data_IF_876408961366
#
_entry.id   IF_876408961366
#
_cell.length_a   1.000
_cell.length_b   1.000
_cell.length_c   1.000
_cell.angle_alpha   90.00
_cell.angle_beta   90.00
_cell.angle_gamma   90.00
#
_symmetry.space_group_name_H-M   'P 1'
#
loop_
_entity.id
_entity.type
_entity.pdbx_description
1 polymer ?
#
# COMPACT_ATOMS: atom_id res chain seq x y z
N UNK A 1 2.84 -10.33 7.53
CA UNK A 1 2.33 -10.44 8.63
C UNK A 1 2.36 -11.82 8.87
N UNK A 2 2.41 -12.87 10.04
CA UNK A 2 2.83 -14.18 10.16
C UNK A 2 1.01 -14.10 10.65
N UNK A 3 0.62 -15.49 9.13
CA UNK A 3 -0.42 -16.07 9.19
C UNK A 3 0.34 -17.57 9.76
N UNK A 4 0.08 -18.30 10.81
CA UNK A 4 0.24 -19.45 11.27
C UNK A 4 0.57 -20.34 9.64
N UNK A 5 1.08 -20.45 9.08
CA UNK A 5 1.51 -21.51 7.71
C UNK A 5 0.84 -23.04 8.47
N UNK A 6 -0.31 -23.10 8.47
CA UNK A 6 -1.01 -24.22 8.55
C UNK A 6 -0.81 -25.33 7.32
N UNK A 7 -0.21 -26.18 7.46
CA UNK A 7 0.50 -27.05 6.46
C UNK A 7 -0.84 -28.19 6.58
N UNK A 8 -1.56 -28.78 5.64
CA UNK A 8 -2.89 -29.46 5.72
C UNK A 8 -2.42 -31.00 6.06
N UNK A 9 -1.46 -31.30 6.20
CA UNK A 9 -1.00 -32.64 6.68
C UNK A 9 -0.48 -32.52 8.43
N UNK A 10 -0.38 -31.56 8.55
CA UNK A 10 -0.85 -31.31 10.06
C UNK A 10 -1.62 -31.27 11.08
N UNK A 11 -3.07 -30.50 10.16
CA UNK A 11 -4.41 -30.39 10.87
C UNK A 11 -4.99 -31.04 11.10
N UNK A 12 -4.87 -32.60 10.73
CA UNK A 12 -5.61 -33.42 12.25
C UNK A 12 -4.92 -33.73 13.33
N UNK A 13 -3.56 -33.72 13.36
CA UNK A 13 -3.06 -33.68 14.47
C UNK A 13 -3.40 -32.71 15.65
N UNK A 14 -3.49 -31.44 14.87
CA UNK A 14 -3.71 -30.07 16.05
C UNK A 14 -5.05 -30.30 16.21
N UNK A 15 -5.87 -30.85 15.49
CA UNK A 15 -8.17 -30.70 16.16
C UNK A 15 -7.86 -31.54 17.14
N UNK A 16 -7.37 -33.11 16.88
CA UNK A 16 -6.75 -33.94 18.02
C UNK A 16 -5.63 -33.66 19.29
N UNK A 17 -5.29 -32.49 19.19
CA UNK A 17 -4.33 -31.88 20.27
C UNK A 17 -5.48 -30.98 21.09
N UNK A 18 -6.14 -29.89 19.82
CA UNK A 18 -7.38 -28.74 20.83
C UNK A 18 -8.00 -29.68 21.18
N UNK A 19 -8.53 -30.52 20.80
CA UNK A 19 -9.86 -31.56 20.88
C UNK A 19 -11.22 -30.38 20.15
N UNK A 20 -10.99 -29.63 18.79
CA UNK A 20 -11.73 -29.16 18.49
C UNK A 20 -11.77 -28.99 16.61
N UNK A 21 -12.48 -29.01 15.77
CA UNK A 21 -12.30 -29.31 14.70
C UNK A 21 -12.04 -27.79 14.11
N UNK A 22 -11.47 -27.31 12.78
CA UNK A 22 -10.95 -26.14 12.20
C UNK A 22 -12.31 -25.37 11.71
N UNK A 23 -12.87 -24.49 11.25
CA UNK A 23 -13.93 -24.44 10.53
C UNK A 23 -13.50 -24.94 8.54
N UNK A 24 -14.61 -25.57 8.32
CA UNK A 24 -14.58 -25.95 6.88
C UNK A 24 -14.59 -25.54 5.91
N UNK A 25 -14.90 -24.09 5.44
CA UNK A 25 -13.80 -23.54 4.78
C UNK A 25 -12.69 -22.88 4.82
N UNK A 26 -12.28 -22.84 5.79
CA UNK A 26 -10.78 -22.80 5.94
C UNK A 26 -9.75 -23.92 6.54
N UNK A 27 -10.44 -25.14 6.03
CA UNK A 27 -9.52 -26.20 5.85
C UNK A 27 -9.84 -26.74 4.54
N UNK A 28 -10.96 -25.94 3.73
CA UNK A 28 -10.66 -26.16 2.28
C UNK A 28 -9.82 -25.36 1.57
N UNK A 29 -9.41 -23.91 2.53
CA UNK A 29 -8.52 -22.83 1.80
C UNK A 29 -7.22 -23.73 1.67
N UNK A 30 -6.82 -24.25 2.66
CA UNK A 30 -5.36 -25.10 2.98
C UNK A 30 -5.28 -26.00 2.25
N UNK A 31 -6.67 -26.60 1.96
CA UNK A 31 -6.59 -27.91 1.29
C UNK A 31 -6.45 -27.28 -0.47
N UNK A 32 -6.41 -26.11 -0.78
CA UNK A 32 -6.19 -25.72 -2.29
C UNK A 32 -4.67 -26.41 -2.56
N UNK A 33 -4.19 -26.71 -3.72
CA UNK A 33 -3.55 -27.30 -4.32
C UNK A 33 -2.20 -25.95 -4.56
N UNK A 34 -2.64 -25.18 -4.76
CA UNK A 34 -1.75 -23.57 -4.94
C UNK A 34 -1.26 -23.15 -3.88
N UNK A 35 -2.18 -23.01 -3.02
CA UNK A 35 -1.69 -23.19 -1.11
C UNK A 35 -0.64 -23.75 -0.45
N UNK A 36 -0.89 -25.03 -0.61
CA UNK A 36 -0.21 -25.94 0.19
C UNK A 36 1.37 -26.12 -0.59
N UNK A 37 1.52 -25.85 -2.02
CA UNK A 37 2.68 -25.26 -2.59
C UNK A 37 3.63 -24.54 -2.19
N UNK A 38 2.72 -23.49 -2.01
CA UNK A 38 3.56 -22.39 -1.19
C UNK A 38 3.56 -22.52 0.39
N UNK A 39 3.17 -23.24 0.83
CA UNK A 39 3.07 -23.81 2.62
C UNK A 39 4.30 -24.86 2.77
N UNK A 40 4.11 -25.26 1.95
CA UNK A 40 5.24 -26.34 2.05
C UNK A 40 6.93 -26.26 1.42
N UNK A 41 6.63 -24.62 1.17
CA UNK A 41 8.15 -24.51 0.34
C UNK A 41 8.97 -23.56 1.10
N UNK A 42 10.34 -23.93 1.53
CA UNK A 42 10.98 -23.54 2.60
C UNK A 42 12.02 -22.20 2.67
N UNK A 43 11.21 -21.57 1.70
CA UNK A 43 11.55 -19.90 1.33
C UNK A 43 10.02 -18.96 1.08
N UNK A 44 9.45 -19.80 0.64
CA UNK A 44 8.05 -18.46 0.62
C UNK A 44 6.95 -18.85 1.66
N UNK A 45 7.14 -20.51 2.36
CA UNK A 45 6.49 -20.45 3.28
C UNK A 45 7.48 -19.66 4.13
N UNK A 46 7.67 -18.54 4.70
CA UNK A 46 8.49 -18.00 5.33
C UNK A 46 7.73 -18.04 7.00
N UNK A 47 7.86 -18.89 7.61
CA UNK A 47 7.53 -19.11 9.04
C UNK A 47 8.56 -18.61 9.80
N UNK A 48 8.16 -17.87 10.67
CA UNK A 48 9.42 -17.66 11.39
C UNK A 48 9.79 -19.03 11.87
N UNK A 49 11.31 -19.12 11.50
CA UNK A 49 12.36 -20.38 11.65
C UNK A 49 11.71 -21.38 12.71
N UNK A 50 10.96 -21.07 13.74
CA UNK A 50 10.26 -21.72 15.11
C UNK A 50 8.79 -21.80 15.16
N UNK A 51 7.93 -21.44 14.19
CA UNK A 51 6.37 -21.39 13.77
C UNK A 51 6.18 -22.88 12.98
N UNK A 52 5.65 -23.62 14.25
CA UNK A 52 4.89 -24.95 13.87
C UNK A 52 3.61 -24.73 14.46
N UNK A 53 2.35 -25.86 13.76
CA UNK A 53 1.53 -26.37 14.56
C UNK A 53 1.44 -26.25 16.32
N UNK A 54 2.99 -26.61 16.55
CA UNK A 54 2.75 -27.22 18.02
C UNK A 54 3.14 -25.83 18.27
N UNK A 55 3.58 -24.50 17.86
CA UNK A 55 3.91 -23.25 18.12
C UNK A 55 2.38 -22.56 18.24
N UNK A 56 1.76 -22.64 17.52
CA UNK A 56 0.45 -22.51 17.47
C UNK A 56 -0.74 -22.84 18.76
N UNK A 57 -0.25 -24.44 18.72
CA UNK A 57 -0.73 -25.00 19.92
C UNK A 57 -0.57 -24.35 21.22
N UNK A 58 0.80 -24.12 21.67
CA UNK A 58 1.71 -23.33 22.62
C UNK A 58 1.14 -21.73 22.84
N UNK A 59 0.91 -21.35 21.92
CA UNK A 59 0.68 -19.69 21.97
C UNK A 59 -0.93 -19.95 22.66
N UNK A 60 -1.91 -20.58 21.68
CA UNK A 60 -3.31 -20.73 21.90
C UNK A 60 -3.69 -20.96 23.34
N UNK A 61 -2.83 -22.29 23.91
CA UNK A 61 -2.74 -22.34 25.44
C UNK A 61 -2.12 -21.40 26.50
N UNK A 62 -1.34 -20.51 25.87
CA UNK A 62 -0.74 -20.09 26.96
C UNK A 62 -1.97 -18.50 26.67
N UNK A 63 -2.28 -18.08 25.29
CA UNK A 63 -3.68 -17.16 25.45
C UNK A 63 -4.43 -17.69 26.63
N UNK A 64 -4.75 -18.59 26.72
CA UNK A 64 -6.34 -19.46 27.59
C UNK A 64 -5.88 -19.36 29.22
N UNK A 65 -4.63 -19.42 29.29
CA UNK A 65 -4.05 -19.65 30.53
C UNK A 65 -3.59 -18.74 30.97
N UNK A 66 -2.69 -17.35 29.96
CA UNK A 66 -2.02 -16.08 30.46
C UNK A 66 -3.02 -15.08 29.87
N UNK A 67 -3.77 -14.68 29.20
CA UNK A 67 -4.13 -13.56 28.98
C UNK A 67 -5.56 -13.35 29.53
N UNK A 68 -5.96 -12.25 30.41
CA UNK A 68 -6.92 -11.82 31.21
C UNK A 68 -8.40 -11.53 30.44
N UNK A 69 -9.12 -12.67 30.85
CA UNK A 69 -10.30 -12.62 30.19
C UNK A 69 -10.55 -13.08 28.38
N UNK A 70 -9.31 -13.49 28.42
CA UNK A 70 -9.34 -14.69 27.09
C UNK A 70 -10.01 -15.38 27.25
N UNK A 71 -11.34 -15.75 26.47
CA UNK A 71 -11.97 -16.96 25.91
C UNK A 71 -11.30 -18.24 26.47
N UNK A 72 -12.02 -19.44 27.26
CA UNK A 72 -11.35 -20.29 27.54
C UNK A 72 -11.55 -21.30 26.19
N UNK A 73 -12.30 -21.22 25.72
CA UNK A 73 -12.69 -22.32 24.54
C UNK A 73 -11.92 -21.57 23.33
N UNK A 74 -11.49 -20.72 23.45
CA UNK A 74 -10.85 -19.47 22.37
C UNK A 74 -10.12 -20.47 21.17
N UNK A 75 -9.91 -20.14 20.28
CA UNK A 75 -8.65 -21.02 19.51
C UNK A 75 -8.23 -19.61 18.44
N UNK A 76 -6.84 -19.29 19.03
CA UNK A 76 -5.82 -18.29 18.38
C UNK A 76 -5.97 -18.39 16.50
N UNK A 77 -5.62 -17.78 15.86
CA UNK A 77 -5.71 -17.65 14.41
C UNK A 77 -4.48 -17.14 13.70
N UNK A 78 -4.23 -15.89 14.52
CA UNK A 78 -3.54 -15.21 14.06
C UNK A 78 -3.03 -13.68 14.97
N UNK A 79 -1.81 -13.75 14.94
CA UNK A 79 -1.61 -12.23 15.81
C UNK A 79 -1.06 -11.12 15.21
N UNK A 80 -1.67 -10.31 15.15
CA UNK A 80 -1.81 -9.14 14.00
C UNK A 80 -1.03 -7.74 15.59
N UNK A 81 0.53 -7.67 15.18
CA UNK A 81 1.54 -6.66 15.74
C UNK A 81 1.11 -6.14 17.09
N UNK A 82 1.18 -7.43 18.44
CA UNK A 82 1.09 -6.84 19.57
C UNK A 82 -0.52 -5.93 20.22
N UNK A 83 -1.51 -5.52 19.53
CA UNK A 83 -2.78 -5.06 19.98
C UNK A 83 -4.08 -5.89 19.90
N UNK A 84 -4.08 -6.79 19.22
CA UNK A 84 -5.16 -7.35 18.90
C UNK A 84 -5.16 -8.87 17.91
N UNK A 85 -5.77 -9.86 19.37
CA UNK A 85 -5.13 -11.04 18.68
C UNK A 85 -6.25 -11.59 18.10
N UNK A 86 -6.27 -12.01 16.77
CA UNK A 86 -7.52 -13.07 16.27
C UNK A 86 -8.04 -14.24 16.57
N UNK A 87 -9.36 -14.50 16.76
CA UNK A 87 -9.13 -16.31 17.21
C UNK A 87 -10.97 -16.66 16.85
N UNK A 88 -11.02 -17.39 16.89
CA UNK A 88 -12.09 -18.78 16.85
C UNK A 88 -12.80 -18.62 18.24
N UNK A 89 -14.31 -19.07 18.43
CA UNK A 89 -15.44 -19.62 19.04
C UNK A 89 -15.71 -20.86 18.64
N UNK A 90 -16.50 -21.88 19.21
CA UNK A 90 -16.99 -23.06 19.39
C UNK A 90 -18.28 -22.54 18.44
N UNK A 91 -18.79 -23.08 17.52
CA UNK A 91 -19.86 -23.46 16.59
C UNK A 91 -21.59 -23.61 17.81
N UNK A 92 -22.12 -22.87 18.42
CA UNK A 92 -22.68 -22.74 18.84
C UNK A 92 -23.76 -24.07 18.53
N UNK A 93 -24.15 -24.21 17.22
CA UNK A 93 -24.75 -25.06 16.80
C UNK A 93 -24.46 -26.40 16.38
N UNK A 94 -22.93 -26.40 16.36
CA UNK A 94 -21.82 -28.23 16.28
C UNK A 94 -21.12 -28.46 17.45
N UNK A 95 -21.42 -29.19 17.92
CA UNK A 95 -20.78 -29.50 18.94
C UNK A 95 -19.27 -29.75 18.60
N UNK A 96 -17.80 -29.24 19.15
CA UNK A 96 -16.45 -30.28 18.97
C UNK A 96 -16.28 -29.33 17.47
N UNK A 97 -17.39 -28.59 17.07
CA UNK A 97 -16.48 -27.18 15.97
C UNK A 97 -16.78 -26.28 16.17
N UNK A 98 -14.91 -25.41 15.68
CA UNK A 98 -15.08 -24.12 15.59
C UNK A 98 -16.31 -23.26 14.20
N UNK A 99 -17.04 -22.27 14.76
CA UNK A 99 -18.00 -21.28 14.24
C UNK A 99 -16.87 -20.92 12.79
N UNK A 100 -17.67 -20.59 11.76
CA UNK A 100 -16.53 -20.13 10.87
C UNK A 100 -16.30 -17.98 10.96
N UNK A 101 -16.59 -17.57 12.27
CA UNK A 101 -16.43 -16.12 12.71
C UNK A 101 -15.54 -15.96 13.06
N UNK A 102 -14.39 -15.21 13.25
CA UNK A 102 -13.16 -14.56 13.90
C UNK A 102 -13.72 -13.48 14.62
N UNK A 103 -13.17 -13.70 15.51
CA UNK A 103 -13.08 -12.33 16.47
C UNK A 103 -12.01 -11.87 16.80
N UNK A 104 -11.84 -10.23 17.07
CA UNK A 104 -10.91 -9.57 17.57
C UNK A 104 -10.68 -9.93 19.39
N UNK A 105 -9.45 -10.07 19.49
CA UNK A 105 -9.31 -9.89 20.81
C UNK A 105 -8.43 -8.23 21.38
N UNK A 106 -9.09 -7.53 21.83
CA UNK A 106 -7.95 -6.38 22.21
C UNK A 106 -7.35 -6.84 23.38
N UNK A 107 -5.63 -6.63 23.39
CA UNK A 107 -5.17 -6.88 24.73
C UNK A 107 -4.59 -6.05 25.49
N UNK A 108 -5.26 -4.87 25.16
CA UNK A 108 -4.91 -4.10 26.36
C UNK A 108 -6.60 -3.76 26.75
N UNK A 109 -7.59 -3.65 26.06
CA UNK A 109 -8.72 -3.06 26.45
C UNK A 109 -9.59 -4.49 27.43
N UNK A 110 -9.04 -5.79 27.33
CA UNK A 110 -9.64 -6.79 27.44
C UNK A 110 -10.77 -7.25 26.81
N UNK A 111 -11.12 -6.88 25.99
CA UNK A 111 -12.70 -6.61 24.62
C UNK A 111 -12.73 -7.33 23.57
N UNK A 112 -13.27 -8.48 23.72
CA UNK A 112 -13.81 -8.77 22.22
C UNK A 112 -14.79 -8.32 21.45
N UNK A 113 -14.20 -7.87 20.19
CA UNK A 113 -15.03 -7.43 19.21
C UNK A 113 -15.15 -8.51 18.28
N UNK A 114 -16.57 -8.43 17.23
CA UNK A 114 -16.72 -9.63 15.74
C UNK A 114 -15.55 -8.99 15.21
N UNK A 115 -14.37 -9.83 14.39
CA UNK A 115 -14.20 -9.51 13.40
C UNK A 115 -14.62 -9.27 12.20
N UNK A 116 -14.94 -7.65 11.10
CA UNK A 116 -15.33 -8.17 10.20
C UNK A 116 -14.75 -7.96 8.67
N UNK A 117 -13.51 -8.64 8.98
CA UNK A 117 -12.20 -8.74 7.95
C UNK A 117 -12.96 -9.74 7.43
N UNK A 118 -12.99 -9.36 6.10
CA UNK A 118 -13.68 -10.00 4.78
C UNK A 118 -13.20 -11.57 4.45
N UNK A 119 -13.62 -12.17 3.70
CA UNK A 119 -12.79 -13.40 3.10
C UNK A 119 -11.85 -13.02 1.78
N UNK A 120 -11.55 -12.12 0.96
CA UNK A 120 -11.05 -11.27 0.57
C UNK A 120 -9.84 -11.28 1.29
N UNK A 121 -9.72 -9.97 2.45
CA UNK A 121 -8.78 -9.77 3.54
C UNK A 121 -8.61 -10.97 4.01
N UNK A 122 -8.88 -12.17 4.30
CA UNK A 122 -7.79 -13.39 4.53
C UNK A 122 -7.20 -13.68 3.64
N UNK A 123 -7.75 -13.85 2.67
CA UNK A 123 -6.77 -14.32 1.57
C UNK A 123 -5.91 -13.23 1.11
N UNK A 124 -5.85 -12.14 0.88
CA UNK A 124 -4.58 -11.02 1.21
C UNK A 124 -4.08 -11.19 2.03
N UNK A 125 -4.22 -11.93 3.10
CA UNK A 125 -3.11 -11.83 4.27
C UNK A 125 -2.77 -13.28 4.59
N UNK A 126 -2.97 -14.62 3.75
CA UNK A 126 -1.76 -15.47 3.41
C UNK A 126 -1.40 -14.42 2.07
N UNK A 127 -0.17 -13.43 2.46
CA UNK A 127 0.73 -13.63 1.27
C UNK A 127 1.02 -14.41 0.24
N UNK A 128 0.07 -14.53 -0.93
CA UNK A 128 1.61 -14.55 -1.78
C UNK A 128 2.81 -13.69 -2.06
N UNK A 129 3.28 -13.68 -1.27
CA UNK A 129 5.06 -13.66 -1.40
C UNK A 129 5.37 -13.82 -2.86
N UNK A 130 5.31 -13.04 -3.59
CA UNK A 130 5.19 -13.05 -4.94
C UNK A 130 7.35 -12.96 -4.63
N UNK A 131 8.17 -14.36 -4.27
CA UNK A 131 9.25 -14.53 -4.29
C UNK A 131 9.85 -14.45 -5.54
N UNK A 132 10.64 -13.20 -6.23
CA UNK A 132 11.05 -12.63 -7.45
C UNK A 132 12.52 -13.96 -7.28
N UNK A 133 12.71 -15.11 -7.00
CA UNK A 133 13.57 -16.03 -7.38
C UNK A 133 13.84 -16.46 -8.79
N UNK A 134 14.47 -16.58 -9.74
CA UNK A 134 14.56 -17.27 -11.13
C UNK A 134 15.09 -18.58 -11.21
N UNK A 135 15.65 -18.82 -9.88
CA UNK A 135 15.97 -20.46 -9.74
C UNK A 135 14.98 -21.27 -9.55
N UNK A 136 14.14 -20.47 -8.77
CA UNK A 136 12.30 -21.13 -8.40
C UNK A 136 11.22 -21.37 -9.29
N UNK A 137 11.51 -20.11 -10.11
CA UNK A 137 10.32 -19.92 -11.52
C UNK A 137 10.71 -20.99 -12.24
N UNK A 138 11.90 -21.19 -13.02
CA UNK A 138 12.74 -22.37 -13.71
C UNK A 138 12.15 -23.90 -12.81
N UNK A 139 12.29 -23.91 -11.73
CA UNK A 139 12.06 -25.61 -11.54
C UNK A 139 10.54 -25.90 -11.22
N UNK A 140 9.69 -24.93 -11.60
CA UNK A 140 8.42 -25.06 -11.22
C UNK A 140 7.44 -25.13 -12.94
N UNK A 141 8.34 -25.16 -13.71
CA UNK A 141 7.87 -24.80 -15.43
C UNK A 141 7.53 -23.78 -15.68
N UNK A 142 7.26 -22.42 -14.43
CA UNK A 142 6.77 -21.58 -14.96
C UNK A 142 7.83 -20.96 -15.94
N UNK A 143 7.97 -19.94 -16.82
CA UNK A 143 8.03 -19.42 -17.54
C UNK A 143 9.41 -18.01 -16.08
N UNK A 144 10.50 -18.22 -15.99
CA UNK A 144 11.22 -17.18 -14.86
C UNK A 144 10.55 -15.71 -15.72
N UNK A 145 10.71 -14.75 -14.50
CA UNK A 145 10.70 -13.29 -14.50
C UNK A 145 11.90 -13.24 -14.93
N UNK A 146 11.93 -12.77 -16.32
CA UNK A 146 13.55 -12.25 -17.12
C UNK A 146 14.07 -11.76 -15.68
N UNK A 147 15.24 -11.99 -15.16
CA UNK A 147 16.12 -11.46 -14.49
C UNK A 147 16.45 -10.09 -14.82
N UNK A 148 15.97 -8.83 -14.16
CA UNK A 148 16.05 -7.23 -14.28
C UNK A 148 17.54 -7.06 -13.54
N UNK A 149 18.57 -6.58 -14.32
CA UNK A 149 19.59 -6.20 -14.21
C UNK A 149 19.62 -5.08 -13.07
N UNK A 150 20.58 -5.29 -12.30
CA UNK A 150 20.75 -4.60 -10.92
C UNK A 150 20.93 -3.48 -11.78
N UNK A 151 20.24 -2.29 -11.97
CA UNK A 151 19.63 -1.01 -12.66
C UNK A 151 19.50 -0.62 -10.87
N UNK A 152 19.68 0.35 -10.74
CA UNK A 152 19.40 1.37 -9.77
C UNK A 152 17.34 1.33 -9.15
N UNK A 153 17.32 1.34 -7.99
CA UNK A 153 15.68 1.22 -7.60
C UNK A 153 15.06 2.26 -8.50
N UNK A 154 15.28 3.49 -8.44
CA UNK A 154 14.76 4.15 -9.33
C UNK A 154 15.62 4.41 -10.59
N UNK A 155 15.20 4.96 -11.62
CA UNK A 155 15.50 5.62 -12.81
C UNK A 155 14.48 6.96 -12.95
N UNK A 156 15.27 8.12 -13.32
CA UNK A 156 14.18 9.52 -13.09
C UNK A 156 14.30 9.55 -14.30
N UNK A 157 12.94 10.22 -14.70
CA UNK A 157 12.62 10.38 -15.91
C UNK A 157 12.50 12.02 -15.92
N UNK A 158 12.85 12.61 -17.24
CA UNK A 158 12.94 14.37 -16.91
C UNK A 158 11.27 14.28 -16.93
N UNK A 159 10.48 15.33 -16.00
CA UNK A 159 9.53 16.04 -16.37
C UNK A 159 9.65 16.89 -17.52
N UNK A 160 8.77 17.87 -18.02
CA UNK A 160 8.78 19.03 -18.95
C UNK A 160 9.58 20.01 -18.95
N UNK A 161 10.38 19.95 -20.25
CA UNK A 161 11.50 20.83 -19.96
C UNK A 161 10.89 22.22 -19.27
N UNK A 162 9.89 22.92 -20.13
CA UNK A 162 9.71 24.32 -19.89
C UNK A 162 9.22 24.82 -18.35
N UNK A 163 8.50 23.38 -17.61
CA UNK A 163 8.45 23.54 -16.41
C UNK A 163 9.31 23.45 -15.53
N UNK A 164 10.77 22.67 -15.58
CA UNK A 164 11.59 22.13 -15.00
C UNK A 164 12.94 23.76 -15.30
N UNK A 165 12.76 24.68 -16.36
CA UNK A 165 13.17 25.67 -16.07
C UNK A 165 12.45 26.79 -15.46
N UNK A 166 11.25 27.12 -15.40
CA UNK A 166 10.76 27.90 -14.52
C UNK A 166 10.90 27.29 -12.88
N UNK A 167 11.41 26.58 -13.09
CA UNK A 167 11.18 26.04 -11.14
C UNK A 167 12.75 26.43 -11.08
N UNK A 168 13.32 26.58 -11.95
CA UNK A 168 15.09 27.07 -11.98
C UNK A 168 15.06 28.17 -12.11
N UNK A 169 13.83 29.22 -12.42
CA UNK A 169 14.40 30.60 -12.56
C UNK A 169 14.59 31.21 -10.75
N UNK A 170 15.12 32.42 -10.45
CA UNK A 170 15.97 33.27 -9.61
C UNK A 170 16.10 34.24 -9.76
N UNK A 171 15.04 34.93 -8.50
CA UNK A 171 15.25 36.51 -8.19
C UNK A 171 14.05 37.24 -9.17
N UNK A 172 14.53 38.20 -9.71
CA UNK A 172 13.18 38.51 -10.97
C UNK A 172 13.48 38.13 -12.05
N UNK A 173 13.82 37.26 -12.35
CA UNK A 173 13.27 36.52 -13.81
C UNK A 173 12.13 35.22 -12.98
N UNK A 174 12.55 34.84 -11.82
CA UNK A 174 11.02 34.16 -10.95
C UNK A 174 10.19 34.54 -11.34
N UNK A 175 10.14 35.94 -10.88
CA UNK A 175 8.53 36.89 -10.75
C UNK A 175 8.36 36.77 -11.80
N UNK A 176 8.90 36.89 -13.36
CA UNK A 176 8.06 37.32 -14.50
C UNK A 176 7.41 36.05 -14.63
N UNK A 177 8.64 34.66 -14.83
CA UNK A 177 7.96 33.48 -15.25
C UNK A 177 7.04 33.58 -14.40
N UNK A 178 6.74 33.40 -13.49
CA UNK A 178 5.76 33.01 -12.61
C UNK A 178 4.32 33.64 -12.61
N UNK A 179 4.88 35.66 -12.88
CA UNK A 179 3.30 35.73 -13.53
C UNK A 179 2.92 35.91 -14.87
N UNK A 180 3.90 35.19 -15.41
CA UNK A 180 3.59 34.78 -16.79
C UNK A 180 2.80 33.54 -16.89
N UNK A 181 2.53 32.70 -15.72
CA UNK A 181 2.40 31.32 -15.77
C UNK A 181 1.11 31.40 -14.92
N UNK A 182 0.93 32.70 -14.29
CA UNK A 182 -0.75 32.76 -13.00
C UNK A 182 -2.02 32.31 -13.78
N UNK A 183 -2.74 31.54 -12.96
CA UNK A 183 -3.62 30.79 -13.40
C UNK A 183 -3.48 29.29 -14.18
N UNK A 184 -2.29 29.36 -14.69
CA UNK A 184 -1.87 28.29 -15.74
C UNK A 184 -1.83 27.08 -15.01
N UNK A 185 -2.16 26.13 -15.62
CA UNK A 185 -1.64 24.59 -15.67
C UNK A 185 -0.95 24.11 -16.88
N UNK A 186 0.41 23.55 -16.10
CA UNK A 186 1.73 23.61 -16.72
C UNK A 186 1.72 21.86 -17.07
N UNK A 187 2.38 21.19 -17.91
CA UNK A 187 2.46 20.05 -18.25
C UNK A 187 4.01 19.79 -17.16
N UNK A 188 3.28 18.34 -16.48
CA UNK A 188 4.46 18.15 -15.38
C UNK A 188 5.06 16.73 -16.21
N UNK A 189 4.25 15.65 -16.30
CA UNK A 189 4.68 14.63 -16.90
C UNK A 189 3.71 13.45 -17.40
N UNK A 190 3.32 12.80 -18.68
CA UNK A 190 2.66 12.11 -18.61
C UNK A 190 3.09 10.64 -17.66
N UNK A 191 1.51 10.07 -17.48
CA UNK A 191 1.85 9.03 -16.43
C UNK A 191 0.52 7.97 -16.52
N UNK A 192 1.23 6.24 -16.54
CA UNK A 192 0.46 5.68 -16.61
C UNK A 192 -0.11 4.99 -15.72
N UNK A 193 -1.40 4.62 -15.67
CA UNK A 193 -2.26 3.88 -14.86
C UNK A 193 -2.59 2.33 -14.97
N UNK A 194 -1.48 1.09 -14.90
CA UNK A 194 -1.99 0.34 -14.99
C UNK A 194 -3.08 -0.94 -13.86
N UNK A 195 -3.40 -0.40 -12.77
CA UNK A 195 -3.62 -0.74 -11.65
C UNK A 195 -5.25 -0.27 -11.40
N UNK A 196 -6.14 0.51 -10.62
CA UNK A 196 -7.38 0.46 -10.37
C UNK A 196 -7.66 1.64 -8.98
N UNK A 197 -6.32 1.85 -8.74
CA UNK A 197 -5.96 2.67 -7.68
C UNK A 197 -4.56 3.83 -7.87
N UNK A 198 -4.99 5.15 -7.82
CA UNK A 198 -3.96 6.18 -7.70
C UNK A 198 -4.25 6.43 -6.39
N UNK A 199 -2.68 6.07 -5.91
CA UNK A 199 -2.37 6.76 -4.01
C UNK A 199 -2.02 7.79 -4.13
N UNK A 200 -2.04 8.98 -3.64
CA UNK A 200 -1.45 9.93 -2.86
C UNK A 200 -0.91 9.78 -1.35
N UNK A 201 0.17 10.11 -1.45
CA UNK A 201 0.76 9.82 0.08
C UNK A 201 2.11 11.14 0.43
N UNK A 202 2.82 10.90 1.55
CA UNK A 202 3.70 12.07 1.68
C UNK A 202 4.83 10.69 1.27
N UNK A 203 6.07 11.39 0.54
CA UNK A 203 7.02 10.90 0.29
C UNK A 203 7.70 10.47 0.97
N UNK A 204 8.02 10.16 2.64
CA UNK A 204 8.43 9.39 3.54
C UNK A 204 7.49 8.53 3.96
N UNK A 205 6.15 8.18 3.30
CA UNK A 205 5.19 7.58 3.78
C UNK A 205 4.96 6.08 2.65
N UNK A 206 5.17 4.91 2.93
CA UNK A 206 4.72 3.94 1.81
C UNK A 206 3.68 3.69 1.62
N UNK A 207 3.08 3.35 0.56
CA UNK A 207 1.54 2.98 0.26
C UNK A 207 0.48 2.39 1.19
N UNK A 208 0.95 1.65 2.01
CA UNK A 208 1.10 0.51 3.29
C UNK A 208 0.27 1.28 4.45
N UNK A 209 0.71 2.50 4.84
CA UNK A 209 0.42 3.09 5.64
C UNK A 209 -1.01 4.27 5.96
N UNK A 210 -1.56 3.89 6.78
CA UNK A 210 -2.93 5.00 7.22
C UNK A 210 -2.61 6.36 6.87
N UNK A 211 -2.04 6.57 6.28
CA UNK A 211 -1.56 8.09 6.06
C UNK A 211 -1.59 8.37 4.82
N UNK A 212 -2.40 7.30 4.03
CA UNK A 212 -2.49 7.72 2.54
C UNK A 212 -3.89 7.85 1.71
N UNK A 213 -3.99 8.57 0.88
CA UNK A 213 -5.05 8.54 0.02
C UNK A 213 -5.40 8.15 -1.30
N UNK A 214 -6.19 7.21 -1.54
CA UNK A 214 -6.61 6.45 -2.86
C UNK A 214 -7.72 7.02 -3.39
N UNK A 215 -7.62 6.99 -4.82
CA UNK A 215 -8.79 7.02 -5.84
C UNK A 215 -9.24 5.87 -6.79
N UNK A 216 -9.98 5.23 -6.60
CA UNK A 216 -10.20 4.62 -7.54
C UNK A 216 -11.06 4.75 -9.16
N UNK A 217 -10.05 4.25 -10.01
CA UNK A 217 -9.69 5.06 -11.03
C UNK A 217 -9.48 3.72 -12.22
N UNK A 218 -10.30 3.91 -13.58
CA UNK A 218 -9.95 3.09 -14.68
C UNK A 218 -8.72 3.07 -15.65
N UNK A 219 -7.78 2.12 -15.13
CA UNK A 219 -6.18 2.23 -16.26
C UNK A 219 -6.78 3.24 -17.39
N UNK A 220 -5.79 3.29 -17.63
CA UNK A 220 -5.09 4.42 -18.65
C UNK A 220 -4.33 5.10 -18.55
N UNK A 221 -3.98 6.46 -19.58
CA UNK A 221 -2.92 7.31 -19.51
C UNK A 221 -3.87 8.72 -18.64
N UNK A 222 -2.75 9.18 -18.11
CA UNK A 222 -3.40 10.05 -16.93
C UNK A 222 -2.12 11.07 -17.31
N UNK A 223 -2.31 12.77 -17.80
CA UNK A 223 -1.53 13.60 -17.74
C UNK A 223 -1.28 14.22 -16.17
N UNK A 224 -0.40 14.52 -15.91
CA UNK A 224 0.03 15.25 -14.49
C UNK A 224 0.93 16.77 -15.02
N UNK A 225 -0.17 17.62 -14.87
CA UNK A 225 -0.38 19.10 -14.64
C UNK A 225 -0.14 19.56 -13.02
N UNK A 226 0.31 20.54 -13.04
CA UNK A 226 1.48 21.43 -12.03
C UNK A 226 0.56 23.44 -11.99
N UNK A 227 0.01 23.78 -10.98
CA UNK A 227 0.38 25.35 -10.80
C UNK A 227 1.35 25.73 -9.92
N UNK A 228 2.07 27.29 -10.36
CA UNK A 228 3.41 27.38 -9.85
C UNK A 228 2.65 28.57 -9.61
N UNK A 229 3.66 29.09 -8.17
CA UNK A 229 3.21 30.90 -7.67
C UNK A 229 5.07 30.68 -7.24
N UNK A 230 5.49 32.03 -6.59
CA UNK A 230 6.43 32.47 -6.37
C UNK A 230 6.36 31.97 -4.67
N UNK A 231 7.16 31.50 -4.19
CA UNK A 231 7.82 31.14 -2.71
C UNK A 231 7.16 32.56 -1.87
N UNK A 232 6.78 31.82 -0.94
CA UNK A 232 6.71 33.08 0.54
C UNK A 232 7.68 34.14 0.65
N UNK A 233 9.12 33.67 0.61
CA UNK A 233 9.78 34.87 -0.04
C UNK A 233 10.00 35.79 -1.09
N UNK A 234 9.64 35.31 -2.05
CA UNK A 234 9.67 36.08 -3.45
C UNK A 234 10.86 35.86 -3.96
N UNK A 235 11.61 34.28 -3.92
CA UNK A 235 13.03 34.71 -4.26
C UNK A 235 13.20 33.23 -5.64
N UNK A 236 11.81 32.31 -5.67
CA UNK A 236 11.85 31.33 -6.76
C UNK A 236 10.87 30.74 -6.58
N UNK A 237 10.40 30.25 -7.89
CA UNK A 237 8.80 29.46 -8.30
C UNK A 237 8.92 28.02 -7.13
N UNK A 238 7.51 27.92 -7.04
CA UNK A 238 7.90 26.86 -6.25
C UNK A 238 5.86 26.34 -6.91
N UNK A 239 5.66 24.99 -6.65
CA UNK A 239 4.54 24.10 -7.00
C UNK A 239 3.13 24.68 -5.90
N UNK A 240 2.68 25.31 -6.33
CA UNK A 240 0.91 25.47 -5.66
C UNK A 240 0.37 24.31 -5.49
N UNK A 241 -0.07 23.78 -7.07
CA UNK A 241 -1.04 22.78 -6.94
C UNK A 241 -0.51 21.49 -7.94
N UNK A 242 -0.55 20.70 -7.77
CA UNK A 242 -0.68 19.50 -8.47
C UNK A 242 -2.36 18.72 -8.99
N UNK A 243 -2.42 18.31 -10.15
CA UNK A 243 -3.69 17.39 -10.66
C UNK A 243 -3.26 16.65 -11.68
N UNK A 244 -4.14 15.31 -11.18
CA UNK A 244 -3.96 14.41 -12.23
C UNK A 244 -4.99 14.05 -12.79
N UNK A 245 -5.09 13.66 -14.06
CA UNK A 245 -6.33 13.55 -15.02
C UNK A 245 -6.42 12.95 -15.97
N UNK A 246 -7.18 11.99 -16.48
CA UNK A 246 -7.44 11.15 -17.19
C UNK A 246 -7.33 11.73 -18.76
N UNK A 247 -6.42 11.41 -19.56
CA UNK A 247 -6.33 11.84 -21.04
C UNK A 247 -7.63 11.77 -21.73
N UNK A 248 -8.24 13.19 -22.35
CA UNK A 248 -9.28 12.72 -23.45
C UNK A 248 -10.51 12.93 -21.99
N UNK A 249 -10.68 13.71 -20.91
CA UNK A 249 -11.02 14.32 -19.78
C UNK A 249 -11.68 15.63 -20.17
N UNK A 250 -13.17 15.66 -20.40
CA UNK A 250 -14.07 16.90 -20.77
C UNK A 250 -13.71 18.02 -19.43
N UNK A 251 -14.35 18.69 -19.49
CA UNK A 251 -15.06 19.55 -18.61
C UNK A 251 -14.97 18.60 -17.32
N UNK A 252 -14.30 19.72 -16.47
CA UNK A 252 -13.92 18.71 -15.11
C UNK A 252 -14.57 20.27 -13.97
N UNK A 253 -15.23 19.23 -13.46
CA UNK A 253 -16.03 19.87 -12.08
C UNK A 253 -14.61 19.44 -10.74
N UNK A 254 -14.68 19.85 -9.39
CA UNK A 254 -13.87 19.90 -8.26
C UNK A 254 -14.80 19.49 -7.47
N UNK A 255 -14.48 18.89 -6.51
CA UNK A 255 -15.43 18.41 -4.85
C UNK A 255 -14.12 18.08 -4.08
N UNK A 256 -13.92 18.78 -2.64
CA UNK A 256 -13.08 18.57 -1.46
C UNK A 256 -13.62 17.29 -1.30
N UNK A 257 -12.75 16.57 -1.09
CA UNK A 257 -12.75 14.74 -0.78
C UNK A 257 -12.50 14.57 0.41
N UNK A 258 -10.97 14.84 0.81
CA UNK A 258 -10.16 14.69 1.73
C UNK A 258 -8.98 15.54 2.37
N UNK A 259 -8.22 15.43 3.13
CA UNK A 259 -6.99 15.97 3.18
C UNK A 259 -5.75 14.87 3.27
N UNK A 260 -4.97 15.30 2.95
CA UNK A 260 -3.25 14.76 3.03
C UNK A 260 -2.07 15.20 3.94
N UNK A 261 -2.37 14.99 5.00
CA UNK A 261 -0.68 15.24 5.56
C UNK A 261 0.93 14.87 5.05
N UNK A 262 1.60 15.92 5.20
CA UNK A 262 2.76 15.56 4.42
C UNK A 262 3.60 16.29 5.69
N UNK A 263 4.92 15.63 5.64
CA UNK A 263 5.76 15.98 6.51
C UNK A 263 7.82 16.00 6.41
N UNK A 264 7.34 15.49 4.48
CA UNK A 264 8.43 15.48 3.78
C UNK A 264 8.28 17.11 2.58
N UNK A 265 7.84 18.06 3.20
CA UNK A 265 7.29 18.99 2.00
C UNK A 265 6.72 18.13 0.79
N UNK A 266 6.70 17.17 0.38
CA UNK A 266 6.59 16.31 -0.90
C UNK A 266 5.56 15.17 -0.84
N UNK A 267 5.27 15.13 -1.66
CA UNK A 267 4.06 14.09 -2.39
C UNK A 267 5.00 12.96 -3.21
N UNK A 268 4.28 12.04 -3.10
CA UNK A 268 4.19 11.00 -4.10
C UNK A 268 3.03 10.43 -4.70
N UNK A 269 2.94 10.23 -5.32
CA UNK A 269 1.79 9.93 -6.31
C UNK A 269 1.71 8.58 -7.27
N UNK A 270 1.38 7.67 -7.08
CA UNK A 270 1.71 6.33 -8.03
C UNK A 270 0.31 5.68 -8.07
N UNK A 271 0.56 4.39 -9.05
CA UNK A 271 -0.54 3.46 -9.11
C UNK A 271 0.12 2.32 -7.90
N UNK A 272 -0.93 2.10 -7.14
CA UNK A 272 -0.82 1.44 -5.84
C UNK A 272 -0.29 -0.19 -6.31
N UNK A 273 -1.06 -0.33 -7.45
CA UNK A 273 -1.30 -2.06 -7.57
C UNK A 273 0.22 -2.46 -8.66
N UNK A 274 0.51 -1.30 -9.17
CA UNK A 274 1.77 -1.53 -10.04
C UNK A 274 3.13 -1.42 -9.36
N UNK A 275 2.82 -0.37 -8.26
CA UNK A 275 3.82 -0.36 -7.11
C UNK A 275 4.01 -1.75 -6.30
N UNK A 276 2.92 -2.06 -5.60
CA UNK A 276 3.17 -3.26 -4.94
C UNK A 276 3.55 -4.60 -5.32
N UNK A 277 3.61 -4.64 -6.76
CA UNK A 277 4.03 -6.02 -7.36
C UNK A 277 5.29 -5.69 -7.87
N UNK A 278 5.66 -4.47 -7.76
CA UNK A 278 7.15 -4.01 -8.36
C UNK A 278 8.27 -3.76 -7.46
N UNK A 279 7.79 -3.09 -6.39
CA UNK A 279 8.76 -3.27 -5.06
C UNK A 279 8.21 -3.68 -3.82
N UNK A 280 9.12 -5.05 -3.52
CA UNK A 280 8.44 -6.30 -2.86
C UNK A 280 8.97 -5.73 -1.19
N UNK A 281 8.19 -5.69 -0.27
CA UNK A 281 8.25 -5.33 1.22
C UNK A 281 9.47 -5.17 1.49
N UNK A 282 10.64 -6.05 1.45
CA UNK A 282 12.28 -5.87 1.92
C UNK A 282 12.91 -4.57 1.36
N UNK A 283 12.35 -4.10 0.00
CA UNK A 283 12.82 -2.97 -0.92
C UNK A 283 12.43 -1.85 -0.19
N UNK A 284 10.80 -2.15 0.14
CA UNK A 284 10.77 -0.47 0.56
C UNK A 284 11.01 0.47 0.98
N UNK A 285 11.37 0.27 2.10
CA UNK A 285 12.15 1.01 3.32
C UNK A 285 13.67 1.89 2.15
N UNK A 286 14.57 0.84 1.65
CA UNK A 286 15.31 1.48 1.21
C UNK A 286 14.76 2.28 -0.15
N UNK A 287 13.88 2.00 -0.95
CA UNK A 287 13.41 2.77 -2.18
C UNK A 287 12.79 3.93 -1.36
N UNK A 288 12.10 4.21 -0.48
CA UNK A 288 11.51 5.41 0.31
C UNK A 288 13.31 6.43 0.49
N UNK A 289 13.87 5.74 1.48
CA UNK A 289 15.09 6.51 1.70
C UNK A 289 15.44 6.96 0.32
N UNK A 290 15.70 6.21 -0.53
CA UNK A 290 15.93 6.67 -2.05
C UNK A 290 15.17 8.17 -3.03
N UNK A 291 13.81 7.67 -2.26
CA UNK A 291 12.68 8.57 -2.86
C UNK A 291 13.15 10.10 -2.11
N UNK A 292 13.26 10.02 -0.83
CA UNK A 292 14.24 11.37 -0.08
C UNK A 292 14.90 11.95 -0.76
N UNK A 293 16.06 11.29 -1.37
CA UNK A 293 16.82 12.28 -2.00
C UNK A 293 16.46 12.68 -3.60
N UNK A 294 15.63 12.64 -3.85
CA UNK A 294 14.92 13.50 -4.85
C UNK A 294 14.28 14.40 -4.92
N UNK A 295 13.73 15.03 -3.72
CA UNK A 295 12.53 15.43 -3.15
C UNK A 295 12.42 17.08 -3.64
N UNK A 296 14.12 17.26 -4.07
CA UNK A 296 13.81 18.54 -4.35
C UNK A 296 13.44 19.15 -5.90
N UNK A 297 13.19 18.52 -6.24
CA UNK A 297 12.22 18.87 -7.52
C UNK A 297 11.26 18.06 -7.74
N UNK A 298 10.00 18.40 -9.54
CA UNK A 298 9.15 17.29 -9.47
C UNK A 298 9.63 15.95 -10.94
N UNK A 299 9.98 15.03 -10.46
CA UNK A 299 10.27 13.83 -10.87
C UNK A 299 9.24 12.72 -11.24
N UNK A 300 9.39 11.77 -12.62
CA UNK A 300 9.05 11.02 -12.61
C UNK A 300 9.80 9.15 -12.48
N UNK A 301 10.01 9.33 -11.29
CA UNK A 301 10.57 7.76 -10.94
C UNK A 301 9.47 6.31 -11.53
N UNK A 302 10.99 5.97 -11.90
CA UNK A 302 10.59 4.73 -12.65
C UNK A 302 11.37 3.35 -11.72
N UNK A 303 10.44 2.71 -10.95
CA UNK A 303 11.15 1.67 -10.73
C UNK A 303 12.13 0.86 -11.46
N UNK A 304 12.94 0.05 -11.24
CA UNK A 304 13.74 -1.24 -12.09
C UNK A 304 12.10 -2.16 -12.57
N UNK A 305 11.18 -2.24 -12.06
CA UNK A 305 10.38 -3.21 -12.90
C UNK A 305 9.23 -2.42 -13.22
N UNK A 306 9.19 -1.24 -13.28
CA UNK A 306 8.62 -0.05 -14.70
C UNK A 306 7.24 0.54 -13.92
N UNK A 307 6.91 0.34 -12.23
CA UNK A 307 6.17 0.89 -12.09
C UNK A 307 6.31 2.92 -12.01
N UNK A 308 5.74 3.66 -12.10
CA UNK A 308 5.80 4.62 -11.74
C UNK A 308 5.30 5.22 -10.81
N UNK A 309 6.00 6.64 -10.28
CA UNK A 309 5.78 7.27 -9.12
C UNK A 309 6.57 8.64 -9.75
N UNK A 310 5.12 9.52 -9.14
CA UNK A 310 5.83 10.61 -9.75
C UNK A 310 5.59 11.35 -8.12
N UNK A 311 7.01 12.49 -7.74
CA UNK A 311 7.32 12.96 -6.79
C UNK A 311 7.22 14.92 -7.06
N UNK A 312 6.24 15.00 -6.17
CA UNK A 312 5.96 16.89 -6.39
C UNK A 312 6.18 17.38 -5.12
N UNK A 313 7.51 18.57 -5.19
CA UNK A 313 7.55 19.50 -3.74
C UNK A 313 6.43 19.74 -3.41
N UNK A 314 5.93 20.21 -2.60
CA UNK A 314 5.00 21.71 -2.47
C UNK A 314 5.86 23.01 -1.79
N UNK A 315 6.61 23.07 -1.59
CA UNK A 315 8.01 23.60 -2.01
C UNK A 315 7.58 25.09 -0.64
N UNK A 316 6.59 24.70 0.15
CA UNK A 316 6.09 25.59 1.79
C UNK A 316 6.49 24.75 2.89
N UNK A 317 7.07 23.31 2.65
CA UNK A 317 7.18 22.59 4.33
C UNK A 317 5.98 21.91 4.36
N UNK A 318 6.35 21.24 5.79
CA UNK A 318 4.90 20.07 6.15
C UNK A 318 3.69 20.82 6.47
N UNK A 319 2.48 20.34 6.53
CA UNK A 319 1.06 20.72 6.47
C UNK A 319 0.10 19.39 6.14
N UNK A 320 -1.37 19.97 6.03
CA UNK A 320 -2.03 19.41 5.66
C UNK A 320 -2.71 20.15 4.16
N UNK A 321 -3.14 19.29 3.26
CA UNK A 321 -3.10 19.87 1.85
C UNK A 321 -4.74 18.84 1.75
N UNK A 322 -5.64 19.66 1.64
CA UNK A 322 -7.05 19.54 0.47
C UNK A 322 -6.93 18.55 -1.11
N UNK A 323 -7.76 17.51 -0.70
CA UNK A 323 -7.56 16.77 -1.61
C UNK A 323 -9.01 16.78 -3.38
N UNK A 324 -8.93 17.25 -3.75
CA UNK A 324 -10.06 17.40 -5.14
C UNK A 324 -10.24 16.37 -5.81
N UNK A 325 -11.40 15.77 -5.83
CA UNK A 325 -11.80 14.80 -6.69
C UNK A 325 -12.40 15.52 -8.08
N UNK A 326 -11.93 15.41 -8.79
CA UNK A 326 -11.74 15.68 -10.57
C UNK A 326 -13.02 14.90 -11.00
N UNK A 327 -14.24 15.20 -11.92
CA UNK A 327 -15.06 14.58 -12.70
C UNK A 327 -15.49 15.35 -13.58
N UNK A 328 -15.47 14.27 -15.23
CA UNK A 328 -16.02 15.05 -16.02
C UNK A 328 -17.32 14.27 -16.35
N UNK A 329 -18.05 14.96 -16.50
CA UNK A 329 -19.77 14.18 -16.25
C UNK A 329 -20.32 13.58 -14.73
N UNK A 330 -20.37 11.89 -15.46
CA UNK A 330 -20.28 11.11 -14.44
C UNK A 330 -19.34 10.44 -13.73
N UNK A 331 -18.44 10.45 -15.09
CA UNK A 331 -17.05 9.90 -14.01
C UNK A 331 -15.78 11.23 -13.34
N UNK A 332 -15.38 9.82 -12.41
CA UNK A 332 -14.12 10.14 -11.85
C UNK A 332 -12.85 10.42 -13.08
N UNK A 333 -12.59 11.51 -13.39
CA UNK A 333 -11.31 12.05 -14.01
C UNK A 333 -10.50 11.47 -13.45
N UNK A 334 -10.08 12.27 -12.66
CA UNK A 334 -8.71 11.90 -11.44
C UNK A 334 -8.83 12.96 -9.96
N UNK A 335 -7.60 13.57 -9.80
CA UNK A 335 -7.86 14.44 -8.40
C UNK A 335 -6.97 15.58 -8.31
N UNK A 336 -7.01 16.83 -7.95
CA UNK A 336 -6.63 17.76 -7.49
C UNK A 336 -5.74 18.08 -5.87
N UNK A 337 -4.59 18.25 -5.58
CA UNK A 337 -3.78 18.69 -4.16
C UNK A 337 -3.39 20.28 -4.49
N UNK A 338 -4.05 21.16 -3.36
CA UNK A 338 -3.51 22.75 -3.30
C UNK A 338 -2.37 22.73 -2.09
N UNK A 339 -1.07 23.39 -2.52
CA UNK A 339 -0.53 23.27 -1.59
C UNK A 339 -0.51 24.83 -1.07
N UNK A 340 -1.41 25.97 -1.50
CA UNK A 340 -1.45 26.75 -1.14
C UNK A 340 -2.25 27.31 -0.05
N UNK A 341 -3.32 26.50 0.44
CA UNK A 341 -3.93 26.03 1.72
C UNK A 341 -3.21 25.42 2.62
N UNK A 342 -2.47 25.82 3.46
CA UNK A 342 -1.82 25.38 4.54
C UNK A 342 -2.74 26.01 5.40
N UNK A 343 -3.20 25.08 6.62
CA UNK A 343 -4.40 25.86 7.43
C UNK A 343 -3.59 25.63 8.63
#
# INVERSE_FOLDING_TARGET
MPWFPIIAEEIAAAESTLGVAFPPRYKALLGDRRVQRILAHPVLGALQPDASMASFVALTEECRRNLPGFPVDGVVATDTKGRYLRFWLPDPKRAGVLGEMLYSWDTLEHKRTRDCTSEASITSMIGIVQGADPDFLAALDYAPPRAVATKPLIELRSCDAALMTLLGARGGQATIATTAAADTWLPCAPFEVKGRYLTLCDLGELPERSSSWSLQVEPGRFRVEVQVRLSARGEWPVVAAVRVVREGSGALSARRVAAVDVDHASLAIHDRQTFLKRVPPDRREAFALELLEVRERPALVVTGGGAQLLVIPSGEGDGSYPVYELRSGDHIAGFEVRFTEAS
#
